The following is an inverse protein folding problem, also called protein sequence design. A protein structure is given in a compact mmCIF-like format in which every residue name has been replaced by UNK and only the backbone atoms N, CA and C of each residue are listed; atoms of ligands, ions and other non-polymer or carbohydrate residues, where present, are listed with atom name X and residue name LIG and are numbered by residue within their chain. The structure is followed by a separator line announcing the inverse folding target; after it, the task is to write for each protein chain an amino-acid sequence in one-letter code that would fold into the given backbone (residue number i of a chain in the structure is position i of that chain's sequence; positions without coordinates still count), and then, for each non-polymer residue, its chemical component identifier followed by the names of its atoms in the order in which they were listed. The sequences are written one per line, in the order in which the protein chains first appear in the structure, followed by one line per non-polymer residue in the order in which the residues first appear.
data_IF_283406160436
#
_entry.id   IF_283406160436
#
_cell.length_a   1.000
_cell.length_b   1.000
_cell.length_c   1.000
_cell.angle_alpha   90.00
_cell.angle_beta   90.00
_cell.angle_gamma   90.00
#
_symmetry.space_group_name_H-M   'P 1'
#
loop_
_entity.id
_entity.type
_entity.pdbx_description
1 polymer ?
#
# COMPACT_ATOMS: atom_id res chain seq x y z
N UNK A 1 30.84 -8.13 10.99
CA UNK A 1 31.94 -7.84 11.50
C UNK A 1 31.54 -6.63 12.70
N UNK A 2 30.78 -5.38 11.79
CA UNK A 2 30.26 -3.98 12.57
C UNK A 2 29.44 -4.64 13.91
N UNK A 3 28.46 -5.53 13.87
CA UNK A 3 27.58 -5.89 15.14
C UNK A 3 28.40 -6.53 16.19
N UNK A 4 29.72 -6.91 16.17
CA UNK A 4 30.35 -7.78 17.35
C UNK A 4 31.28 -6.71 17.74
N UNK A 5 31.75 -5.92 17.24
CA UNK A 5 32.93 -4.48 17.74
C UNK A 5 31.80 -3.10 18.26
N UNK A 6 30.94 -3.13 17.15
CA UNK A 6 29.52 -1.69 17.29
C UNK A 6 27.85 -2.81 17.62
N UNK A 7 27.58 -3.06 18.84
CA UNK A 7 26.93 -3.91 18.80
C UNK A 7 25.41 -2.66 18.64
N UNK A 8 24.18 -2.87 18.07
CA UNK A 8 22.98 -2.30 17.66
C UNK A 8 21.89 -2.41 18.93
N UNK A 9 21.70 -2.35 19.53
CA UNK A 9 20.84 -3.00 19.95
C UNK A 9 19.38 -3.17 19.08
N UNK A 10 18.63 -4.48 19.54
CA UNK A 10 17.80 -5.12 18.45
C UNK A 10 18.86 -5.73 17.43
N UNK A 11 19.50 -5.96 16.95
CA UNK A 11 20.43 -6.47 16.07
C UNK A 11 21.37 -7.26 16.60
N UNK A 12 20.98 -8.34 16.13
CA UNK A 12 21.63 -9.57 16.35
C UNK A 12 22.64 -10.11 15.18
N UNK A 13 23.65 -10.95 15.58
CA UNK A 13 24.62 -11.35 14.83
C UNK A 13 24.49 -12.47 13.64
N UNK A 14 23.76 -13.19 14.37
CA UNK A 14 23.39 -14.15 13.46
C UNK A 14 21.61 -13.91 12.97
N UNK A 15 21.23 -14.41 11.75
CA UNK A 15 20.13 -13.55 11.31
C UNK A 15 18.98 -14.81 12.10
N UNK A 16 17.91 -14.13 13.15
CA UNK A 16 16.82 -14.67 13.29
C UNK A 16 16.03 -15.44 12.76
N UNK A 17 15.54 -16.72 13.48
CA UNK A 17 14.78 -17.90 13.11
C UNK A 17 13.18 -17.70 12.06
N UNK A 18 13.02 -16.22 13.17
CA UNK A 18 11.73 -15.78 12.59
C UNK A 18 11.08 -15.30 11.11
N UNK A 19 12.59 -14.97 10.83
CA UNK A 19 12.68 -14.57 9.31
C UNK A 19 12.52 -15.92 7.72
N UNK A 20 12.57 -17.09 9.01
CA UNK A 20 12.15 -17.96 8.11
C UNK A 20 10.82 -18.31 7.75
N UNK A 21 10.83 -18.81 6.34
CA UNK A 21 9.00 -18.48 5.81
C UNK A 21 8.21 -19.42 6.42
N UNK A 22 8.32 -20.42 7.46
CA UNK A 22 7.29 -21.26 8.50
C UNK A 22 7.13 -20.04 9.13
N UNK A 23 8.14 -19.30 9.75
CA UNK A 23 7.78 -18.04 10.95
C UNK A 23 6.72 -17.15 10.67
N UNK A 24 7.48 -16.61 9.46
CA UNK A 24 6.84 -15.24 8.81
C UNK A 24 5.22 -15.77 8.32
N UNK A 25 4.94 -16.95 8.04
CA UNK A 25 3.58 -17.24 7.38
C UNK A 25 2.41 -16.77 9.42
N UNK A 26 3.36 -17.38 10.25
CA UNK A 26 2.45 -17.72 11.29
C UNK A 26 2.31 -16.17 11.96
N UNK A 27 3.12 -15.37 11.74
CA UNK A 27 3.14 -14.18 12.41
C UNK A 27 2.24 -13.27 11.26
N UNK A 28 2.12 -13.94 10.15
CA UNK A 28 1.31 -12.81 8.88
C UNK A 28 -0.40 -13.51 9.91
N UNK A 29 -0.57 -14.79 9.80
CA UNK A 29 -1.79 -15.61 10.57
C UNK A 29 -2.19 -14.74 11.76
N UNK A 30 -1.20 -13.91 12.22
CA UNK A 30 -1.78 -13.25 13.85
C UNK A 30 -2.11 -12.05 13.52
N UNK A 31 -1.76 -11.04 12.40
CA UNK A 31 -1.86 -9.79 11.95
C UNK A 31 -0.72 -9.11 12.33
N UNK A 32 0.59 -9.67 12.41
CA UNK A 32 1.62 -9.36 13.26
C UNK A 32 2.45 -8.38 12.14
N UNK A 33 1.89 -7.77 11.29
CA UNK A 33 3.03 -7.45 10.27
C UNK A 33 3.54 -6.17 10.31
N UNK A 34 3.10 -5.03 11.20
CA UNK A 34 4.19 -4.47 11.82
C UNK A 34 5.15 -4.65 12.22
N UNK A 35 5.03 -5.72 13.45
CA UNK A 35 5.97 -6.40 14.38
C UNK A 35 6.75 -7.06 13.34
N UNK A 36 6.23 -7.62 12.42
CA UNK A 36 7.67 -7.85 11.35
C UNK A 36 8.34 -7.15 10.55
N UNK A 37 7.87 -5.77 10.16
CA UNK A 37 8.49 -4.84 9.70
C UNK A 37 9.66 -3.97 10.94
N UNK A 38 9.15 -4.14 12.05
CA UNK A 38 9.90 -3.26 12.69
C UNK A 38 11.14 -4.09 13.59
N UNK A 39 11.40 -6.00 13.63
CA UNK A 39 12.43 -6.33 13.51
C UNK A 39 13.12 -6.58 12.06
N UNK A 40 12.55 -6.44 10.95
CA UNK A 40 13.29 -6.35 10.13
C UNK A 40 14.37 -4.84 9.79
N UNK A 41 13.74 -3.38 10.42
CA UNK A 41 14.36 -2.48 10.25
C UNK A 41 15.39 -2.41 11.67
N UNK A 42 15.11 -3.47 12.36
CA UNK A 42 16.42 -3.56 13.79
C UNK A 42 17.17 -4.61 12.76
N UNK A 43 16.99 -5.73 12.48
CA UNK A 43 18.00 -6.69 11.85
C UNK A 43 19.19 -6.66 11.09
N UNK A 44 18.42 -5.90 10.10
CA UNK A 44 19.08 -5.70 8.53
C UNK A 44 19.15 -4.27 8.24
N UNK A 45 20.00 -3.72 7.16
CA UNK A 45 20.50 -2.79 6.61
C UNK A 45 19.38 -2.58 5.34
N UNK A 46 18.59 -1.08 4.80
CA UNK A 46 17.62 -0.85 4.33
C UNK A 46 17.83 -1.34 2.57
N UNK A 47 19.05 -1.38 2.25
CA UNK A 47 19.35 -1.61 1.12
C UNK A 47 20.22 -3.69 0.81
N UNK A 48 19.67 -3.76 2.20
CA UNK A 48 20.27 -5.45 1.81
C UNK A 48 18.72 -6.09 1.26
N UNK A 49 19.43 -7.09 1.13
CA UNK A 49 18.23 -8.07 0.13
C UNK A 49 17.51 -8.63 0.84
N UNK A 50 17.39 -9.05 2.57
CA UNK A 50 16.85 -9.88 2.94
C UNK A 50 15.81 -8.83 3.72
N UNK A 51 16.46 -7.57 3.41
CA UNK A 51 15.16 -6.52 4.14
C UNK A 51 14.18 -6.14 3.11
N UNK A 52 15.00 -5.99 1.64
CA UNK A 52 14.22 -5.87 0.24
C UNK A 52 13.05 -6.83 -0.07
N UNK A 53 13.64 -8.18 0.53
CA UNK A 53 12.84 -9.61 0.52
C UNK A 53 11.48 -9.50 1.67
N UNK A 54 11.65 -9.15 3.04
CA UNK A 54 10.80 -9.43 4.01
C UNK A 54 9.84 -8.38 3.62
N UNK A 55 10.18 -7.34 3.51
CA UNK A 55 9.33 -6.15 2.89
C UNK A 55 8.03 -6.19 2.42
N UNK A 56 8.79 -6.65 1.32
CA UNK A 56 8.13 -7.17 -0.31
C UNK A 56 7.23 -8.10 0.43
N UNK A 57 7.42 -9.24 1.12
CA UNK A 57 6.80 -10.69 1.48
C UNK A 57 5.68 -10.23 2.05
N UNK A 58 6.22 -9.00 2.60
CA UNK A 58 4.87 -9.16 3.49
C UNK A 58 3.99 -7.76 2.99
N UNK A 59 4.30 -7.00 2.16
CA UNK A 59 3.17 -6.06 1.27
C UNK A 59 2.21 -6.74 0.73
N UNK A 60 2.85 -7.85 0.00
CA UNK A 60 2.21 -8.57 -0.87
C UNK A 60 0.95 -9.88 -0.08
N UNK A 61 1.50 -9.96 0.98
CA UNK A 61 0.49 -10.87 2.09
C UNK A 61 -0.43 -9.55 2.79
N UNK A 62 -0.24 -8.94 2.86
CA UNK A 62 -1.42 -7.51 3.51
C UNK A 62 -2.21 -7.66 2.10
N UNK A 63 -1.63 -7.12 0.46
CA UNK A 63 -2.46 -6.76 -0.10
C UNK A 63 -3.46 -7.94 -0.44
N UNK A 64 -2.69 -9.74 -0.22
CA UNK A 64 -3.53 -10.51 -0.76
C UNK A 64 -5.33 -10.40 -0.03
N UNK A 65 -4.37 -9.85 1.85
CA UNK A 65 -5.60 -10.16 2.21
C UNK A 65 -6.69 -8.71 2.72
N UNK A 66 -6.23 -7.84 1.89
CA UNK A 66 -6.66 -6.56 2.15
C UNK A 66 -6.52 -5.94 3.80
N UNK A 67 -5.33 -6.01 4.25
CA UNK A 67 -5.01 -6.37 5.26
C UNK A 67 -4.43 -4.48 5.44
N UNK A 68 -4.28 -3.22 4.81
CA UNK A 68 -3.95 -2.22 4.86
C UNK A 68 -3.84 -1.42 5.68
N UNK A 69 -5.00 -1.54 6.78
CA UNK A 69 -5.48 -0.66 7.82
C UNK A 69 -4.48 -1.30 9.23
N UNK A 70 -3.64 -1.83 9.09
CA UNK A 70 -2.67 -2.51 10.06
C UNK A 70 -1.45 -1.76 10.00
N UNK A 71 -1.23 -1.17 8.79
CA UNK A 71 0.20 0.11 8.36
C UNK A 71 0.14 1.52 8.46
N UNK A 72 -2.00 1.66 8.45
CA UNK A 72 -1.98 3.01 8.07
C UNK A 72 -1.07 4.17 8.80
N UNK A 73 -1.44 4.20 10.23
CA UNK A 73 -0.55 5.10 11.15
C UNK A 73 0.42 4.59 11.24
N UNK A 74 1.14 4.43 10.34
CA UNK A 74 2.67 3.45 11.02
C UNK A 74 3.77 4.32 9.99
N UNK A 75 4.79 4.04 10.68
CA UNK A 75 6.11 4.38 9.48
C UNK A 75 5.99 3.83 8.65
N UNK A 76 5.33 2.58 8.39
CA UNK A 76 6.18 1.93 7.00
C UNK A 76 4.98 1.90 6.00
N UNK A 77 3.80 2.32 6.28
CA UNK A 77 3.01 3.17 4.95
C UNK A 77 3.31 3.37 3.56
N UNK A 78 4.13 4.66 3.85
CA UNK A 78 4.52 5.38 2.80
C UNK A 78 5.31 4.06 1.98
N UNK A 79 6.77 3.21 2.59
CA UNK A 79 7.28 2.14 2.21
C UNK A 79 6.36 1.24 1.26
N UNK A 80 5.08 0.67 1.94
CA UNK A 80 4.11 0.37 1.32
C UNK A 80 3.63 0.33 -0.16
N UNK A 81 3.12 1.99 -0.36
CA UNK A 81 2.19 2.76 -1.01
C UNK A 81 3.31 2.55 -2.40
N UNK A 82 4.53 3.34 -1.78
CA UNK A 82 5.38 3.34 -2.72
C UNK A 82 5.97 1.52 -3.82
N UNK A 83 6.13 0.65 -3.24
CA UNK A 83 6.00 -0.52 -3.42
C UNK A 83 4.70 -0.82 -4.50
N UNK A 84 3.51 -0.92 -4.27
CA UNK A 84 2.43 -0.64 -4.89
C UNK A 84 2.83 0.38 -6.30
N UNK A 85 2.74 1.36 -6.06
CA UNK A 85 2.42 2.30 -7.16
C UNK A 85 4.09 1.99 -8.58
N UNK A 86 5.06 1.42 -7.46
CA UNK A 86 6.15 1.19 -8.50
C UNK A 86 5.46 -0.18 -8.96
N UNK A 87 5.04 -1.35 -8.50
CA UNK A 87 4.52 -2.48 -9.32
C UNK A 87 3.87 -2.57 -9.51
N UNK A 88 2.49 -1.06 -10.43
CA UNK A 88 0.53 -1.09 -10.78
C UNK A 88 0.06 -1.94 -9.80
N UNK A 89 0.22 -2.38 -8.60
CA UNK A 89 -0.63 -2.90 -7.75
C UNK A 89 -1.65 -2.04 -6.88
N UNK A 90 -1.98 -0.90 -7.11
CA UNK A 90 -2.70 0.10 -5.84
C UNK A 90 -4.37 -0.22 -5.78
N UNK A 91 -4.88 -1.05 -6.76
CA UNK A 91 -6.35 -1.14 -6.52
C UNK A 91 -7.16 -1.62 -5.31
N UNK A 92 -5.82 -2.53 -4.84
CA UNK A 92 -6.99 -3.00 -3.81
C UNK A 92 -6.74 -2.36 -2.27
N UNK A 93 -5.36 -1.27 -2.26
CA UNK A 93 -5.33 -0.15 -1.18
C UNK A 93 -5.53 1.11 -1.54
N UNK A 94 -6.87 1.64 -2.93
CA UNK A 94 -7.64 2.63 -3.64
C UNK A 94 -8.83 2.04 -3.23
N UNK A 95 -9.23 0.61 -3.46
CA UNK A 95 -10.88 0.42 -2.66
C UNK A 95 -10.78 0.08 -1.38
N UNK A 96 -9.77 0.18 -0.44
CA UNK A 96 -9.71 -0.43 0.87
C UNK A 96 -9.70 1.43 1.72
N UNK A 97 -9.26 2.46 0.47
CA UNK A 97 -9.38 4.31 1.06
C UNK A 97 -10.47 4.52 0.43
N UNK A 98 -11.42 3.90 -0.37
CA UNK A 98 -12.45 4.55 -0.92
C UNK A 98 -13.99 3.90 0.22
N UNK A 99 -13.36 2.77 0.49
CA UNK A 99 -14.81 1.97 1.81
C UNK A 99 -14.70 2.68 3.01
N UNK A 100 -13.41 3.54 3.36
CA UNK A 100 -13.50 4.03 4.50
C UNK A 100 -13.48 5.63 4.06
N UNK A 101 -14.22 6.01 3.20
CA UNK A 101 -14.31 7.14 2.95
C UNK A 101 -12.96 8.37 2.87
N UNK A 102 -12.01 7.77 2.73
CA UNK A 102 -10.52 8.10 2.44
C UNK A 102 -10.21 8.54 1.65
N UNK A 103 -11.37 9.58 0.23
CA UNK A 103 -10.92 10.08 -0.91
C UNK A 103 -10.31 10.78 -1.36
N UNK A 104 -9.78 11.58 -0.12
CA UNK A 104 -8.67 12.73 -0.83
C UNK A 104 -7.47 11.81 -0.55
N UNK A 105 -7.32 10.74 0.39
CA UNK A 105 -6.14 10.10 0.30
C UNK A 105 -5.82 9.14 -1.32
N UNK A 106 -7.20 8.52 -1.29
CA UNK A 106 -7.26 7.72 -2.70
C UNK A 106 -6.98 8.38 -4.20
N UNK A 107 -7.36 9.98 -4.13
CA UNK A 107 -6.95 11.21 -5.09
C UNK A 107 -5.54 10.95 -5.24
N UNK A 108 -4.74 11.42 -3.96
CA UNK A 108 -3.67 11.66 -4.14
C UNK A 108 -2.52 10.34 -4.48
N UNK A 109 -3.40 8.70 -4.05
CA UNK A 109 -2.66 7.35 -4.50
C UNK A 109 -2.57 7.99 -5.93
N UNK A 110 -3.67 8.04 -6.82
CA UNK A 110 -3.62 8.21 -7.97
C UNK A 110 -2.96 9.24 -8.73
N UNK A 111 -2.64 10.28 -8.03
CA UNK A 111 -2.27 11.68 -8.76
C UNK A 111 -0.43 10.85 -8.32
N UNK A 112 0.26 10.39 -7.04
CA UNK A 112 1.35 9.68 -7.05
C UNK A 112 1.65 8.57 -8.46
N UNK A 113 0.41 8.08 -8.92
CA UNK A 113 1.19 7.05 -9.61
C UNK A 113 1.15 7.76 -10.82
N UNK A 114 0.33 8.81 -11.53
CA UNK A 114 0.48 9.75 -12.61
C UNK A 114 1.33 10.37 -12.30
N UNK A 115 2.17 10.54 -11.19
CA UNK A 115 3.98 11.19 -11.30
C UNK A 115 4.89 10.22 -12.09
N UNK A 116 4.79 8.76 -11.48
CA UNK A 116 5.35 8.35 -11.91
C UNK A 116 5.45 7.31 -12.74
N UNK A 117 4.36 7.30 -13.61
CA UNK A 117 3.64 6.68 -14.43
C UNK A 117 3.08 7.96 -15.28
N UNK A 118 4.08 9.00 -15.93
CA UNK A 118 3.55 10.41 -16.66
C UNK A 118 3.16 9.68 -18.04
N UNK A 119 3.86 8.67 -18.51
CA UNK A 119 3.05 8.57 -20.49
C UNK A 119 2.52 7.26 -20.34
N UNK A 120 1.70 6.85 -19.09
CA UNK A 120 0.58 5.72 -18.90
C UNK A 120 -0.95 6.31 -19.30
N UNK A 121 -1.87 5.76 -19.84
CA UNK A 121 -2.93 5.99 -20.49
C UNK A 121 -4.09 6.99 -19.15
N UNK A 122 -3.67 6.38 -18.10
CA UNK A 122 -4.51 6.94 -17.40
C UNK A 122 -4.12 8.38 -17.05
N UNK A 123 -2.34 8.48 -17.18
CA UNK A 123 -2.08 9.50 -16.89
C UNK A 123 -2.19 10.69 -18.06
N UNK A 124 -2.35 10.77 -19.22
CA UNK A 124 -2.21 10.98 -20.33
C UNK A 124 -4.06 11.87 -20.61
N UNK A 125 -5.31 10.91 -20.24
CA UNK A 125 -6.37 11.06 -20.25
C UNK A 125 -6.68 12.11 -19.28
N UNK A 126 -6.55 11.75 -17.80
CA UNK A 126 -6.66 12.73 -17.18
C UNK A 126 -6.00 14.27 -17.18
N UNK A 127 -4.97 13.88 -17.86
CA UNK A 127 -4.02 15.61 -18.31
C UNK A 127 -5.12 16.18 -19.72
N UNK A 128 -5.92 15.54 -20.77
CA UNK A 128 -6.67 15.94 -21.74
C UNK A 128 -7.96 16.15 -21.22
N UNK A 129 -8.28 15.87 -20.02
CA UNK A 129 -9.87 16.08 -19.51
C UNK A 129 -9.71 16.78 -18.65
N UNK A 130 -8.37 16.98 -18.06
CA UNK A 130 -8.26 18.00 -16.78
C UNK A 130 -9.02 17.64 -15.37
N UNK A 131 -8.96 16.69 -15.73
CA UNK A 131 -9.43 15.55 -14.23
C UNK A 131 -9.19 15.76 -13.01
N UNK A 132 -9.84 15.97 -12.26
CA UNK A 132 -9.64 16.57 -10.79
C UNK A 132 -10.35 15.33 -9.59
N UNK A 133 -10.41 15.20 -8.71
CA UNK A 133 -10.95 14.56 -7.41
C UNK A 133 -11.20 13.33 -7.78
N UNK A 134 -12.51 12.70 -7.65
CA UNK A 134 -13.10 11.69 -8.02
C UNK A 134 -13.23 11.31 -9.80
N UNK A 135 -12.87 11.81 -10.34
CA UNK A 135 -13.09 11.69 -11.83
C UNK A 135 -11.59 11.31 -11.98
N UNK A 136 -10.60 11.91 -11.46
CA UNK A 136 -8.96 11.10 -11.85
C UNK A 136 -9.18 10.01 -11.26
N UNK A 137 -9.93 9.29 -9.84
CA UNK A 137 -10.40 7.97 -10.18
C UNK A 137 -11.22 6.89 -11.13
N UNK A 138 -11.80 7.42 -11.29
CA UNK A 138 -12.49 7.12 -12.86
C UNK A 138 -11.94 6.83 -13.64
N UNK A 139 -11.06 7.85 -14.24
CA UNK A 139 -10.14 8.03 -15.37
C UNK A 139 -9.09 6.70 -15.12
N UNK A 140 -8.46 6.37 -13.86
CA UNK A 140 -7.50 5.08 -13.39
C UNK A 140 -8.53 4.02 -14.09
N UNK A 141 -9.74 4.00 -13.06
CA UNK A 141 -10.42 2.89 -13.38
C UNK A 141 -10.59 2.22 -14.54
N UNK A 142 -10.59 2.89 -15.70
CA UNK A 142 -11.31 2.40 -17.10
C UNK A 142 -10.39 2.50 -17.58
N UNK A 143 -8.60 2.76 -17.52
CA UNK A 143 -7.67 2.65 -18.43
C UNK A 143 -6.62 2.02 -17.90
N UNK A 144 -6.32 1.56 -16.55
CA UNK A 144 -4.64 0.96 -16.00
C UNK A 144 -5.07 0.03 -15.11
N UNK A 145 -6.48 0.04 -14.35
CA UNK A 145 -6.87 -0.59 -13.18
C UNK A 145 -7.35 -2.07 -13.24
N UNK A 146 -6.67 -3.19 -12.83
CA UNK A 146 -6.54 -4.12 -13.18
C UNK A 146 -8.24 -4.73 -12.75
N UNK A 147 -9.02 -3.87 -11.71
CA UNK A 147 -9.94 -4.30 -10.90
C UNK A 147 -11.28 -3.31 -11.23
N UNK A 148 -10.77 -2.12 -12.42
CA UNK A 148 -11.82 -1.28 -12.59
C UNK A 148 -13.13 -1.24 -12.40
N UNK A 149 -14.06 -2.21 -13.17
CA UNK A 149 -15.28 -2.39 -12.60
C UNK A 149 -15.78 -2.54 -10.90
N UNK A 150 -14.92 -2.75 -10.04
CA UNK A 150 -14.96 -3.14 -8.69
C UNK A 150 -14.82 -1.68 -8.40
N UNK A 151 -13.54 -0.78 -8.37
CA UNK A 151 -13.43 0.66 -7.91
C UNK A 151 -14.17 1.14 -8.44
N UNK A 152 -15.14 1.30 -9.75
CA UNK A 152 -16.23 1.97 -9.98
C UNK A 152 -18.02 1.86 -9.31
N UNK A 153 -17.78 0.74 -8.75
CA UNK A 153 -18.55 0.60 -8.47
C UNK A 153 -18.57 0.78 -6.64
N UNK A 154 -17.30 0.75 -6.49
CA UNK A 154 -16.97 1.05 -4.49
C UNK A 154 -17.19 2.63 -4.63
N UNK A 155 -16.75 3.54 -5.74
CA UNK A 155 -17.01 4.55 -5.61
C UNK A 155 -18.30 5.07 -5.88
N UNK A 156 -19.16 4.49 -6.62
CA UNK A 156 -20.64 4.64 -6.91
C UNK A 156 -21.10 4.63 -5.55
N UNK A 157 -20.99 3.14 -4.86
CA UNK A 157 -21.88 3.28 -3.22
C UNK A 157 -20.75 4.02 -2.30
N UNK A 158 -19.96 4.70 -2.59
CA UNK A 158 -19.84 6.16 -1.81
C UNK A 158 -20.24 7.33 -2.11
N UNK A 159 -20.78 7.61 -3.58
CA UNK A 159 -21.02 8.60 -3.85
C UNK A 159 -22.65 8.89 -3.34
N UNK A 160 -23.15 7.74 -3.40
CA UNK A 160 -24.42 7.02 -3.44
C UNK A 160 -25.11 7.56 -1.64
N UNK A 161 -23.94 7.26 -0.73
CA UNK A 161 -23.84 7.52 0.34
C UNK A 161 -23.55 8.64 1.48
N UNK A 162 -22.85 9.17 0.71
CA UNK A 162 -22.93 10.92 1.00
C UNK A 162 -23.80 11.29 0.30
N UNK A 163 -24.62 11.36 -0.84
CA UNK A 163 -25.74 12.18 -1.34
C UNK A 163 -26.97 11.92 -0.13
N UNK A 164 -26.73 10.81 0.48
CA UNK A 164 -27.84 10.32 1.60
C UNK A 164 -27.78 10.80 2.92
N UNK A 165 -26.46 10.78 3.44
CA UNK A 165 -25.98 12.30 4.39
C UNK A 165 -26.46 13.56 3.91
N UNK A 166 -25.99 13.78 2.44
CA UNK A 166 -26.31 15.59 2.54
C UNK A 166 -27.71 15.62 2.89
N UNK A 167 -28.45 14.97 1.96
CA UNK A 167 -30.41 14.94 2.08
C UNK A 167 -30.90 14.61 3.94
N UNK A 168 -30.18 13.98 4.82
CA UNK A 168 -30.33 13.92 5.84
C UNK A 168 -30.21 14.80 6.69
N UNK A 169 -29.49 16.16 6.38
CA UNK A 169 -28.98 16.92 7.39
C UNK A 169 -29.51 18.42 6.69
#
# INVERSE_FOLDING_TARGET
MIQVYFPKEGRRTLTPIIFKEENLKTMYSQDRHGDVLNLCVAQFEPDSAEYIKVHHQTYEDIDKHGKYDLLRSTRHFGGMAWYFVNKKKIDGLLIDQIQRDLVDDATSLVQLYHILHPDGPSAQEAKEQAAEGLHLIKVFAKTEAQKGAYIELTLQAYQEAFISHSVAS
#
